data_IF_989146775283
#
_entry.id   IF_989146775283
#
_cell.length_a   1.000
_cell.length_b   1.000
_cell.length_c   1.000
_cell.angle_alpha   90.00
_cell.angle_beta   90.00
_cell.angle_gamma   90.00
#
_symmetry.space_group_name_H-M   'P 1'
#
loop_
_entity.id
_entity.type
_entity.pdbx_description
1 polymer ?
#
# COMPACT_ATOMS: atom_id res chain seq x y z
N UNK A 1 -18.43 -2.21 -7.24
CA UNK A 1 -17.19 -2.18 -6.50
C UNK A 1 -15.79 -1.50 -7.50
N UNK A 2 -15.78 -2.13 -8.65
CA UNK A 2 -14.69 -1.12 -9.49
C UNK A 2 -15.33 0.02 -9.74
N UNK A 3 -16.62 0.48 -10.08
CA UNK A 3 -17.00 2.02 -10.69
C UNK A 3 -16.65 2.34 -8.96
N UNK A 4 -17.17 2.05 -7.90
CA UNK A 4 -17.08 2.84 -6.78
C UNK A 4 -15.62 2.79 -6.14
N UNK A 5 -14.67 2.25 -6.77
CA UNK A 5 -12.96 2.63 -6.57
C UNK A 5 -12.26 4.01 -8.15
N UNK A 6 -13.75 4.12 -8.53
CA UNK A 6 -13.81 4.88 -9.58
C UNK A 6 -12.73 5.55 -10.22
N UNK A 7 -12.08 4.33 -11.08
CA UNK A 7 -10.59 4.18 -11.75
C UNK A 7 -10.40 5.76 -12.84
N UNK A 8 -9.64 6.40 -12.79
CA UNK A 8 -9.42 7.33 -13.40
C UNK A 8 -8.74 7.09 -15.48
N UNK A 9 -8.42 5.74 -15.40
CA UNK A 9 -7.68 5.54 -16.29
C UNK A 9 -7.77 3.89 -16.79
N UNK A 10 -7.08 3.03 -17.35
CA UNK A 10 -6.79 1.58 -18.08
C UNK A 10 -6.78 0.90 -16.74
N UNK A 11 -5.61 1.58 -16.19
CA UNK A 11 -4.32 0.60 -15.51
C UNK A 11 -4.96 0.98 -14.47
N UNK A 12 -5.52 1.99 -13.50
CA UNK A 12 -6.41 1.81 -12.90
C UNK A 12 -7.73 0.99 -12.57
N UNK A 13 -8.43 0.68 -13.59
CA UNK A 13 -9.46 -0.22 -14.20
C UNK A 13 -8.68 -1.71 -13.86
N UNK A 14 -7.98 -1.83 -14.48
CA UNK A 14 -7.12 -3.35 -14.05
C UNK A 14 -6.94 -3.41 -12.59
N UNK A 15 -6.24 -2.89 -11.97
CA UNK A 15 -5.35 -2.75 -10.99
C UNK A 15 -6.47 -2.43 -9.79
N UNK A 16 -7.99 -2.05 -10.19
CA UNK A 16 -9.49 -2.39 -9.61
C UNK A 16 -10.28 -3.82 -9.25
N UNK A 17 -9.92 -4.10 -10.74
CA UNK A 17 -10.27 -5.54 -11.27
C UNK A 17 -9.81 -6.62 -10.16
N UNK A 18 -8.51 -6.51 -10.27
CA UNK A 18 -7.35 -7.51 -9.63
C UNK A 18 -7.76 -7.44 -7.76
N UNK A 19 -8.32 -5.99 -7.20
CA UNK A 19 -8.19 -6.17 -6.09
C UNK A 19 -9.74 -6.09 -5.34
N UNK A 20 -10.82 -6.24 -5.94
CA UNK A 20 -11.81 -7.20 -6.13
C UNK A 20 -11.91 -8.20 -6.29
N UNK A 21 -10.82 -8.63 -7.32
CA UNK A 21 -10.88 -11.03 -7.48
C UNK A 21 -10.14 -10.91 -5.76
N UNK A 22 -8.99 -10.28 -5.75
CA UNK A 22 -8.04 -10.97 -4.48
C UNK A 22 -8.84 -10.69 -2.97
N UNK A 23 -10.11 -9.74 -3.03
CA UNK A 23 -11.03 -9.85 -1.76
C UNK A 23 -11.36 -10.81 -2.05
N UNK A 24 -11.89 -11.49 -2.83
CA UNK A 24 -13.06 -12.27 -2.76
C UNK A 24 -12.40 -13.80 -2.90
N UNK A 25 -11.38 -14.00 -3.37
CA UNK A 25 -10.28 -15.11 -3.15
C UNK A 25 -9.68 -15.11 -1.54
N UNK A 26 -9.78 -13.42 -1.05
CA UNK A 26 -9.31 -14.15 0.42
C UNK A 26 -10.68 -14.37 1.50
N UNK A 27 -11.89 -13.44 0.93
CA UNK A 27 -13.04 -14.72 1.80
C UNK A 27 -13.57 -15.63 1.43
N UNK A 28 -13.11 -16.27 0.11
CA UNK A 28 -13.29 -17.78 -0.08
C UNK A 28 -12.35 -18.57 0.72
N UNK A 29 -10.91 -18.14 0.63
CA UNK A 29 -10.12 -19.12 1.39
C UNK A 29 -10.53 -18.58 3.25
N UNK A 30 -10.68 -18.17 3.31
CA UNK A 30 -11.62 -17.64 5.00
C UNK A 30 -12.69 -18.74 5.23
N UNK A 31 -13.62 -18.32 4.00
CA UNK A 31 -14.79 -19.37 4.59
C UNK A 31 -14.38 -20.94 4.59
N UNK A 32 -13.49 -21.32 3.58
CA UNK A 32 -13.04 -23.00 3.19
C UNK A 32 -12.28 -22.99 4.81
N UNK A 33 -11.51 -22.41 5.49
CA UNK A 33 -10.70 -22.44 6.79
C UNK A 33 -12.06 -23.04 7.72
N UNK A 34 -12.84 -22.51 7.83
CA UNK A 34 -13.86 -22.47 8.67
C UNK A 34 -15.36 -23.72 8.69
N UNK A 35 -14.85 -24.76 7.48
CA UNK A 35 -16.05 -25.74 6.89
C UNK A 35 -16.22 -26.42 8.39
N UNK A 36 -17.03 -27.30 8.31
CA UNK A 36 -16.72 -28.60 9.38
C UNK A 36 -15.95 -29.72 8.28
N UNK A 37 -15.54 -30.56 9.25
CA UNK A 37 -14.57 -31.61 8.77
C UNK A 37 -13.17 -31.06 8.42
N UNK A 38 -12.95 -29.93 8.54
CA UNK A 38 -11.49 -29.39 8.21
C UNK A 38 -10.29 -29.62 9.06
N UNK A 39 -9.44 -30.42 8.27
CA UNK A 39 -7.87 -30.68 8.82
C UNK A 39 -7.04 -29.66 9.44
N UNK A 40 -6.57 -30.11 10.82
CA UNK A 40 -6.07 -28.24 10.70
C UNK A 40 -4.76 -28.01 9.57
N UNK A 41 -3.82 -28.80 8.61
CA UNK A 41 -3.25 -28.49 7.96
C UNK A 41 -4.49 -27.67 6.75
N UNK A 42 -5.69 -27.97 6.85
CA UNK A 42 -6.68 -27.40 5.68
C UNK A 42 -6.94 -25.88 5.97
N UNK A 43 -7.47 -26.08 7.70
CA UNK A 43 -7.78 -25.00 7.82
C UNK A 43 -6.31 -23.68 8.09
N UNK A 44 -4.85 -23.72 8.69
CA UNK A 44 -3.79 -23.41 8.25
C UNK A 44 -3.70 -23.03 7.10
N UNK A 45 -3.79 -23.88 6.02
CA UNK A 45 -3.54 -23.53 4.38
C UNK A 45 -4.22 -22.10 4.19
N UNK A 46 -5.86 -22.56 4.42
CA UNK A 46 -6.48 -21.51 4.16
C UNK A 46 -6.18 -20.24 4.69
N UNK A 47 -6.25 -20.02 6.04
CA UNK A 47 -5.83 -19.00 6.68
C UNK A 47 -4.49 -18.59 6.20
N UNK A 48 -3.34 -19.03 6.36
CA UNK A 48 -2.37 -18.73 5.42
C UNK A 48 -2.50 -17.95 4.30
N UNK A 49 -3.47 -18.61 3.20
CA UNK A 49 -3.62 -17.85 1.59
C UNK A 49 -4.29 -16.69 1.94
N UNK A 50 -5.37 -16.58 2.95
CA UNK A 50 -6.33 -15.32 3.03
C UNK A 50 -5.31 -14.58 3.38
N UNK A 51 -4.48 -14.51 4.17
CA UNK A 51 -3.48 -13.11 4.97
C UNK A 51 -2.68 -13.15 3.81
N UNK A 52 -2.04 -13.94 3.13
CA UNK A 52 -0.78 -13.36 1.96
C UNK A 52 -1.95 -12.45 1.39
N UNK A 53 -2.86 -13.07 0.65
CA UNK A 53 -4.16 -12.17 -0.45
C UNK A 53 -4.55 -10.64 0.31
N UNK A 54 -4.40 -10.71 1.61
CA UNK A 54 -4.90 -9.31 2.01
C UNK A 54 -3.85 -8.49 2.36
N UNK A 55 -2.35 -9.27 2.34
CA UNK A 55 -1.29 -8.31 2.36
C UNK A 55 -0.99 -7.77 1.00
N UNK A 56 -1.57 -8.39 -0.12
CA UNK A 56 -1.50 -8.53 -1.76
C UNK A 56 -2.37 -7.04 -1.74
N UNK A 57 -3.53 -7.20 -1.42
CA UNK A 57 -4.75 -5.68 -1.33
C UNK A 57 -4.33 -4.73 -0.90
N UNK A 58 -3.28 -4.70 0.48
CA UNK A 58 -3.14 -3.56 1.17
C UNK A 58 -2.13 -2.82 0.68
N UNK A 59 -1.22 -4.14 -0.32
CA UNK A 59 -0.23 -3.25 -1.29
C UNK A 59 -0.57 -2.80 -2.54
N UNK A 60 -1.64 -2.91 -2.81
CA UNK A 60 -2.31 -2.30 -4.10
C UNK A 60 -3.09 -1.07 -3.41
N UNK A 61 -3.74 -1.44 -2.46
CA UNK A 61 -4.49 0.42 -2.02
C UNK A 61 -2.82 1.09 -2.06
N UNK A 62 -2.11 0.58 -1.61
CA UNK A 62 -0.31 1.50 -1.11
C UNK A 62 -0.14 2.33 -2.98
N UNK A 63 0.00 1.37 -3.91
CA UNK A 63 0.08 1.40 -5.32
C UNK A 63 -0.44 2.00 -6.10
N UNK A 64 -2.43 1.79 -5.54
CA UNK A 64 -3.32 3.04 -6.52
C UNK A 64 -2.76 4.55 -5.53
N UNK A 65 -2.94 4.83 -4.71
CA UNK A 65 -2.69 5.73 -3.84
C UNK A 65 -1.46 6.68 -4.48
N UNK A 66 0.01 6.00 -4.38
CA UNK A 66 0.95 6.49 -5.47
C UNK A 66 0.71 6.90 -6.33
N UNK A 67 -0.07 6.02 -7.45
CA UNK A 67 -0.35 6.09 -8.90
C UNK A 67 -0.64 7.32 -9.13
N UNK A 68 -1.93 7.84 -8.10
CA UNK A 68 -2.92 9.09 -8.06
C UNK A 68 -2.32 10.14 -7.34
N UNK A 69 -1.28 9.82 -6.29
CA UNK A 69 -0.55 11.03 -6.02
C UNK A 69 0.52 11.86 -7.06
N UNK A 70 0.69 10.92 -8.26
CA UNK A 70 2.16 11.22 -9.18
C UNK A 70 3.16 10.61 -8.73
N UNK A 71 3.76 10.23 -7.54
CA UNK A 71 5.14 10.06 -7.08
C UNK A 71 5.47 11.18 -6.74
N UNK A 72 4.88 12.51 -5.96
CA UNK A 72 5.49 13.57 -6.31
C UNK A 72 6.04 13.41 -4.85
N UNK A 73 7.85 13.42 -4.88
CA UNK A 73 8.57 13.53 -3.91
C UNK A 73 8.86 14.90 -4.20
N UNK A 74 8.30 16.32 -3.92
CA UNK A 74 8.00 17.50 -4.15
C UNK A 74 9.66 18.05 -2.97
N UNK A 75 10.62 18.08 -4.64
CA UNK A 75 11.80 18.41 -4.16
C UNK A 75 11.71 20.35 -4.43
N UNK A 76 11.63 20.74 -2.98
CA UNK A 76 11.31 22.09 -3.00
C UNK A 76 12.98 22.32 -3.45
N UNK A 77 13.48 23.22 -4.38
CA UNK A 77 14.53 23.54 -4.62
C UNK A 77 14.44 24.79 -3.71
N UNK A 78 15.50 25.00 -2.53
CA UNK A 78 15.46 26.51 -2.09
C UNK A 78 17.21 26.81 -2.72
N UNK A 79 16.72 27.94 -3.31
CA UNK A 79 18.58 28.51 -3.22
C UNK A 79 18.62 29.09 -2.37
N UNK A 80 19.34 28.13 -1.53
CA UNK A 80 20.56 29.61 -0.63
C UNK A 80 21.70 29.73 -1.05
N UNK A 81 22.08 31.37 -1.76
CA UNK A 81 23.19 31.88 -1.77
C UNK A 81 23.99 32.21 -0.58
N UNK A 82 25.03 30.65 -0.60
CA UNK A 82 26.12 31.34 0.34
C UNK A 82 27.04 32.10 0.12
N UNK A 83 26.84 33.33 0.50
CA UNK A 83 27.59 34.07 0.85
C UNK A 83 28.92 33.75 1.26
N UNK A 84 30.64 33.83 0.44
CA UNK A 84 31.72 33.33 1.51
C UNK A 84 32.02 33.63 2.19
N UNK A 85 31.67 32.36 3.60
CA UNK A 85 31.56 32.88 4.64
C UNK A 85 30.84 32.23 5.90
N UNK A 86 29.40 31.57 5.28
CA UNK A 86 28.36 30.92 6.06
C UNK A 86 29.00 29.04 6.06
N UNK A 87 28.83 28.23 6.72
CA UNK A 87 28.44 27.12 6.78
C UNK A 87 27.21 26.73 7.12
N UNK A 88 26.45 26.04 6.09
CA UNK A 88 24.88 25.57 6.11
C UNK A 88 24.82 24.06 6.70
N UNK A 89 24.73 24.05 7.66
CA UNK A 89 24.36 22.38 8.37
C UNK A 89 23.11 22.06 7.65
N UNK A 90 22.92 20.82 6.54
CA UNK A 90 21.65 20.59 6.34
C UNK A 90 21.69 18.64 7.19
N UNK A 91 20.32 18.98 8.36
CA UNK A 91 20.30 17.73 8.59
C UNK A 91 19.14 17.81 9.94
N UNK A 92 18.57 17.41 10.14
CA UNK A 92 17.32 17.23 11.47
C UNK A 92 17.67 17.63 12.83
N UNK A 93 17.55 19.33 12.73
CA UNK A 93 17.82 19.66 14.09
C UNK A 93 16.85 19.90 15.36
N UNK A 94 16.98 18.59 16.06
CA UNK A 94 16.05 18.53 17.13
C UNK A 94 17.12 19.40 18.06
N UNK A 95 16.67 20.23 18.50
CA UNK A 95 16.68 21.09 19.51
C UNK A 95 16.57 20.85 20.95
N UNK A 96 17.23 20.10 21.41
CA UNK A 96 17.40 19.83 22.98
C UNK A 96 17.25 21.41 23.92
N UNK A 97 16.48 21.34 24.79
CA UNK A 97 16.04 22.45 26.10
C UNK A 97 17.28 21.91 27.27
N UNK A 98 18.33 22.69 27.38
CA UNK A 98 19.22 23.10 28.20
C UNK A 98 19.86 24.26 28.30
#
# INVERSE_FOLDING_TARGET
MVTEIAPRDGLECMLASQMVAIHNMSMECMRRAILPDQTLVGVNDGVNRSVKLMRTFTAQMEALQRYRNGGKQKITVQHVNVEGGSQAIVGDVHKGRG
#
